data_IF_819584703845
#
_entry.id   IF_819584703845
#
_cell.length_a   1.000
_cell.length_b   1.000
_cell.length_c   1.000
_cell.angle_alpha   90.00
_cell.angle_beta   90.00
_cell.angle_gamma   90.00
#
_symmetry.space_group_name_H-M   'P 1'
#
loop_
_entity.id
_entity.type
_entity.pdbx_description
1 polymer ?
#
# COMPACT_ATOMS: atom_id res chain seq x y z
N UNK A 1 -1.95 -82.90 56.87
CA UNK A 1 -1.08 -83.48 55.98
C UNK A 1 -0.60 -81.85 55.17
N UNK A 2 0.53 -81.66 55.41
CA UNK A 2 0.82 -80.61 54.24
C UNK A 2 0.53 -79.38 54.82
N UNK A 3 1.38 -77.91 54.91
CA UNK A 3 2.95 -77.72 55.32
C UNK A 3 2.98 -76.07 54.92
N UNK A 4 3.29 -75.46 55.40
CA UNK A 4 4.02 -74.21 55.76
C UNK A 4 4.42 -73.42 54.18
N UNK A 5 4.45 -72.28 54.78
CA UNK A 5 4.82 -71.05 53.79
C UNK A 5 6.54 -70.77 53.57
N UNK A 6 6.61 -69.94 52.45
CA UNK A 6 7.36 -68.89 52.38
C UNK A 6 7.42 -68.26 50.88
N UNK A 7 7.48 -66.94 50.47
CA UNK A 7 8.39 -65.79 50.08
C UNK A 7 8.88 -65.89 48.78
N UNK A 8 8.25 -65.16 47.57
CA UNK A 8 8.85 -64.68 46.81
C UNK A 8 8.57 -63.19 45.88
N UNK A 9 9.30 -62.28 46.08
CA UNK A 9 9.03 -61.19 45.60
C UNK A 9 8.80 -60.73 43.86
N UNK A 10 8.49 -59.52 43.34
CA UNK A 10 8.88 -58.64 42.20
C UNK A 10 7.40 -59.55 40.97
N UNK A 11 6.71 -58.27 39.72
CA UNK A 11 7.25 -57.00 39.49
C UNK A 11 6.44 -55.93 39.12
N UNK A 12 6.61 -54.67 39.59
CA UNK A 12 6.43 -53.29 39.46
C UNK A 12 6.89 -53.12 37.84
N UNK A 13 6.08 -53.52 36.79
CA UNK A 13 6.71 -52.81 35.31
C UNK A 13 5.45 -52.16 34.87
N UNK A 14 4.08 -52.07 34.98
CA UNK A 14 3.12 -51.56 34.71
C UNK A 14 2.94 -49.94 34.39
N UNK A 15 3.30 -49.19 35.55
CA UNK A 15 3.38 -47.55 35.59
C UNK A 15 4.51 -46.96 34.67
N UNK A 16 6.04 -47.46 34.58
CA UNK A 16 6.73 -46.72 33.23
C UNK A 16 6.48 -46.47 32.42
N UNK A 17 5.53 -47.59 31.82
CA UNK A 17 4.68 -47.75 30.31
C UNK A 17 4.23 -46.68 30.17
N UNK A 18 2.88 -46.71 31.34
CA UNK A 18 2.06 -45.52 30.98
C UNK A 18 2.48 -43.97 30.94
N UNK A 19 3.12 -43.37 31.68
CA UNK A 19 4.27 -42.54 31.99
C UNK A 19 5.01 -42.11 30.93
N UNK A 20 5.58 -42.89 30.16
CA UNK A 20 7.08 -42.82 28.92
C UNK A 20 5.71 -42.45 27.99
N UNK A 21 4.64 -42.83 27.19
CA UNK A 21 3.35 -42.60 26.29
C UNK A 21 2.97 -41.32 26.93
N UNK A 22 2.66 -40.97 27.64
CA UNK A 22 2.23 -39.48 28.32
C UNK A 22 3.00 -38.34 27.87
N UNK A 23 4.19 -38.71 28.62
CA UNK A 23 5.33 -37.96 28.37
C UNK A 23 5.73 -37.37 27.14
N UNK A 24 5.60 -38.68 25.79
CA UNK A 24 5.64 -38.57 24.18
C UNK A 24 5.12 -37.53 23.98
N UNK A 25 3.90 -37.83 24.10
CA UNK A 25 2.84 -36.66 23.78
C UNK A 25 2.38 -36.17 24.03
N UNK A 26 2.74 -35.64 25.28
CA UNK A 26 3.08 -34.05 25.90
C UNK A 26 4.38 -33.29 24.97
N UNK A 27 4.88 -33.92 24.94
CA UNK A 27 6.56 -33.37 24.23
C UNK A 27 6.02 -33.63 22.33
N UNK A 28 5.82 -33.96 22.02
CA UNK A 28 4.97 -33.50 20.73
C UNK A 28 3.96 -32.79 20.34
N UNK A 29 3.20 -32.79 21.81
CA UNK A 29 1.85 -31.84 21.68
C UNK A 29 3.07 -30.03 21.78
N UNK A 30 4.14 -30.35 22.50
CA UNK A 30 4.99 -28.95 22.96
C UNK A 30 5.75 -29.07 21.63
N UNK A 31 6.14 -29.85 21.05
CA UNK A 31 6.96 -29.76 19.56
C UNK A 31 6.41 -28.87 18.86
N UNK A 32 4.93 -29.00 18.21
CA UNK A 32 4.17 -28.68 17.83
C UNK A 32 3.17 -27.16 18.23
N UNK A 33 3.61 -27.08 19.53
CA UNK A 33 3.49 -25.94 19.89
C UNK A 33 4.92 -25.08 19.83
N UNK A 34 5.71 -25.71 18.91
CA UNK A 34 6.78 -24.72 18.25
C UNK A 34 6.00 -23.38 17.62
N UNK A 35 5.36 -22.39 18.59
CA UNK A 35 5.12 -21.03 17.65
C UNK A 35 6.06 -20.99 16.30
N UNK A 36 5.43 -20.86 15.40
CA UNK A 36 5.76 -20.42 13.90
C UNK A 36 6.42 -19.43 14.22
N UNK A 37 7.73 -19.45 14.63
CA UNK A 37 8.64 -17.64 15.08
C UNK A 37 8.11 -17.12 13.46
N UNK A 38 8.09 -16.32 12.83
CA UNK A 38 8.04 -15.49 11.72
C UNK A 38 9.04 -14.66 11.48
N UNK A 39 9.77 -14.64 10.69
CA UNK A 39 10.97 -13.89 9.93
C UNK A 39 10.74 -12.80 10.33
N UNK A 40 11.67 -11.75 10.61
CA UNK A 40 11.82 -10.21 10.80
C UNK A 40 13.33 -9.87 10.34
N UNK A 41 13.00 -8.79 9.29
CA UNK A 41 13.89 -8.10 8.84
C UNK A 41 13.79 -6.62 9.54
N UNK A 42 15.02 -5.85 10.03
CA UNK A 42 15.26 -4.78 10.71
C UNK A 42 16.55 -3.38 9.70
N UNK A 43 15.89 -2.43 9.85
CA UNK A 43 16.44 -1.13 9.37
C UNK A 43 16.46 -0.27 10.02
N UNK A 44 18.23 0.40 9.95
CA UNK A 44 18.27 1.36 11.09
C UNK A 44 16.92 2.40 11.16
N UNK A 45 16.89 2.96 10.29
CA UNK A 45 16.18 4.44 9.75
C UNK A 45 14.33 4.15 10.18
N UNK A 46 13.93 2.86 9.65
CA UNK A 46 12.79 2.96 9.09
C UNK A 46 11.83 1.50 9.99
N UNK A 47 12.56 0.98 10.46
CA UNK A 47 12.33 0.05 11.87
C UNK A 47 12.48 -1.28 11.33
N UNK A 48 11.60 -1.87 11.83
CA UNK A 48 11.15 -3.48 11.62
C UNK A 48 10.30 -4.15 10.86
N UNK A 49 10.05 -5.09 9.89
CA UNK A 49 8.87 -5.73 9.21
C UNK A 49 9.07 -7.11 9.49
N UNK A 50 7.94 -7.72 9.90
CA UNK A 50 8.01 -9.23 10.14
C UNK A 50 6.56 -9.55 9.01
N UNK A 51 7.20 -11.22 8.84
CA UNK A 51 6.39 -11.59 7.65
C UNK A 51 5.12 -12.31 8.66
N UNK A 52 4.88 -12.49 9.49
CA UNK A 52 3.45 -12.73 10.98
C UNK A 52 2.59 -12.31 10.36
N UNK A 53 1.23 -12.86 10.73
CA UNK A 53 -0.02 -12.26 10.52
C UNK A 53 -0.08 -10.49 11.06
N UNK A 54 -0.50 -9.77 10.83
CA UNK A 54 -0.98 -10.09 9.45
C UNK A 54 -0.82 -9.67 8.44
N UNK A 55 0.24 -9.69 7.71
CA UNK A 55 1.41 -9.08 7.13
C UNK A 55 1.65 -10.58 5.78
N UNK A 56 1.76 -11.49 6.32
CA UNK A 56 1.68 -12.76 5.62
C UNK A 56 1.01 -14.35 6.36
N UNK A 57 0.41 -14.79 5.99
CA UNK A 57 -0.20 -16.19 6.12
C UNK A 57 -1.47 -16.14 6.24
N UNK A 58 -2.26 -14.91 5.78
CA UNK A 58 -3.68 -15.05 6.00
C UNK A 58 -4.42 -15.26 4.46
N UNK A 59 -5.78 -15.59 4.60
CA UNK A 59 -6.37 -15.68 3.92
C UNK A 59 -6.13 -14.73 2.87
N UNK A 60 -6.15 -13.40 2.70
CA UNK A 60 -6.09 -12.44 1.98
C UNK A 60 -4.29 -11.98 1.49
N UNK A 61 -3.58 -12.77 2.55
CA UNK A 61 -2.04 -12.73 2.16
C UNK A 61 -1.48 -14.20 2.40
N UNK A 62 -1.83 -14.89 1.28
CA UNK A 62 -1.09 -16.47 1.78
C UNK A 62 0.26 -16.27 1.89
N UNK A 63 1.29 -16.00 0.69
CA UNK A 63 2.40 -15.60 0.74
C UNK A 63 3.35 -14.85 1.35
N UNK A 64 4.06 -15.99 2.22
CA UNK A 64 5.17 -15.47 3.44
C UNK A 64 6.15 -14.61 2.62
N UNK A 65 6.20 -13.42 2.78
CA UNK A 65 7.54 -12.52 2.25
C UNK A 65 7.84 -11.60 3.26
N UNK A 66 9.09 -11.31 3.17
CA UNK A 66 9.69 -10.19 3.96
C UNK A 66 10.09 -9.19 2.55
N UNK A 67 9.63 -7.71 3.15
CA UNK A 67 9.74 -6.66 2.60
C UNK A 67 11.35 -6.79 2.22
N UNK A 68 12.08 -6.10 0.48
CA UNK A 68 12.85 -5.87 0.54
C UNK A 68 13.73 -4.80 1.09
N UNK A 69 15.40 -4.61 1.19
CA UNK A 69 15.90 -3.68 1.77
C UNK A 69 15.63 -2.21 1.28
N UNK A 70 15.59 -0.87 1.85
CA UNK A 70 15.66 0.44 1.37
C UNK A 70 16.80 0.55 0.17
N UNK A 71 17.75 -0.28 0.42
CA UNK A 71 18.60 0.35 -1.05
C UNK A 71 18.55 -0.69 -2.69
N UNK A 72 17.48 -2.15 -2.18
CA UNK A 72 17.33 -2.74 -2.67
C UNK A 72 15.47 -2.23 -3.85
N UNK A 73 14.90 -1.51 -3.24
CA UNK A 73 13.71 -0.65 -3.44
C UNK A 73 14.11 0.50 -4.02
N UNK A 74 15.13 0.97 -3.61
CA UNK A 74 15.66 2.50 -3.91
C UNK A 74 14.56 3.64 -4.11
N UNK A 75 13.51 3.63 -3.23
CA UNK A 75 13.02 4.62 -2.92
C UNK A 75 13.62 6.34 -3.18
N UNK A 76 13.27 7.07 -4.17
CA UNK A 76 13.79 7.89 -4.38
C UNK A 76 12.70 9.38 -4.31
N UNK A 77 12.88 10.47 -4.22
CA UNK A 77 11.96 11.64 -3.97
C UNK A 77 12.46 12.60 -4.50
N UNK A 78 11.61 13.21 -5.82
CA UNK A 78 11.61 13.84 -6.69
C UNK A 78 10.93 15.17 -6.71
N UNK A 79 11.51 16.23 -6.28
CA UNK A 79 11.04 17.42 -5.72
C UNK A 79 10.50 18.30 -7.22
N UNK A 80 9.28 18.89 -7.52
CA UNK A 80 8.83 19.58 -8.12
C UNK A 80 8.24 20.99 -7.78
N UNK A 81 8.58 21.98 -8.06
CA UNK A 81 7.95 22.97 -7.57
C UNK A 81 7.57 24.06 -9.21
N UNK A 82 6.87 25.19 -8.74
CA UNK A 82 6.68 26.63 -9.60
C UNK A 82 7.90 26.47 -9.95
N UNK A 83 8.92 26.93 -9.71
CA UNK A 83 10.28 27.16 -10.56
C UNK A 83 10.98 26.27 -11.11
N UNK A 84 10.67 24.55 -11.06
CA UNK A 84 11.60 23.66 -11.70
C UNK A 84 10.61 22.76 -12.11
N UNK A 85 9.56 23.29 -13.06
CA UNK A 85 8.02 22.27 -13.30
C UNK A 85 8.61 21.04 -14.51
N UNK A 86 9.69 21.35 -15.11
CA UNK A 86 10.53 20.06 -16.02
C UNK A 86 11.38 19.59 -15.58
N UNK A 87 12.37 19.84 -14.47
CA UNK A 87 13.07 19.24 -14.40
C UNK A 87 13.08 18.94 -12.29
N UNK A 88 12.96 17.23 -12.19
CA UNK A 88 12.80 17.25 -11.01
C UNK A 88 14.01 18.05 -9.86
N UNK A 89 14.26 18.08 -8.94
CA UNK A 89 15.71 17.74 -7.95
C UNK A 89 15.36 16.80 -7.46
N UNK A 90 16.09 15.91 -6.54
CA UNK A 90 16.50 14.75 -5.81
C UNK A 90 16.21 15.04 -4.62
N UNK A 91 16.00 14.81 -4.02
CA UNK A 91 15.90 15.05 -2.50
C UNK A 91 15.68 14.06 -1.37
N UNK A 92 16.70 14.28 -0.45
CA UNK A 92 16.67 13.05 1.05
C UNK A 92 16.66 13.13 2.01
N UNK A 93 15.76 12.46 2.67
CA UNK A 93 15.94 12.45 4.33
C UNK A 93 17.19 11.67 5.12
N UNK A 94 17.90 11.00 4.37
CA UNK A 94 18.99 10.69 4.44
C UNK A 94 20.17 11.89 4.65
N UNK A 95 19.92 12.88 3.67
CA UNK A 95 20.96 14.09 3.46
C UNK A 95 20.13 15.49 3.65
N UNK A 96 19.72 15.76 4.54
CA UNK A 96 18.82 16.88 4.89
C UNK A 96 19.22 18.41 4.61
N UNK A 97 20.67 18.70 3.82
CA UNK A 97 21.04 19.83 3.41
C UNK A 97 20.67 19.45 1.93
N UNK A 98 20.26 18.57 1.09
CA UNK A 98 19.56 18.14 -0.04
C UNK A 98 18.15 19.15 -0.14
N UNK A 99 17.12 18.67 0.91
CA UNK A 99 16.18 19.33 0.56
C UNK A 99 16.58 21.32 1.09
N UNK A 100 17.32 21.81 1.84
CA UNK A 100 17.89 23.22 1.80
C UNK A 100 18.72 23.32 1.13
N UNK A 101 19.44 22.80 0.15
CA UNK A 101 19.73 23.44 -1.53
C UNK A 101 18.87 23.73 -2.58
N UNK A 102 17.65 22.87 -2.35
CA UNK A 102 16.76 22.69 -3.49
C UNK A 102 15.70 23.61 -3.01
N UNK A 103 14.71 23.73 -3.79
CA UNK A 103 13.36 24.91 -3.67
C UNK A 103 12.13 24.35 -3.54
N UNK A 104 12.38 23.74 -2.45
CA UNK A 104 11.68 23.06 -1.68
C UNK A 104 11.59 24.66 -0.39
N UNK A 105 10.43 24.88 -0.28
CA UNK A 105 9.57 26.07 0.86
C UNK A 105 8.99 25.51 2.32
N UNK A 106 9.07 25.78 3.17
CA UNK A 106 8.69 25.62 4.40
C UNK A 106 7.11 26.22 4.57
N UNK A 107 7.27 27.17 3.88
CA UNK A 107 5.71 28.03 3.88
C UNK A 107 5.01 28.13 2.61
N UNK A 108 5.04 26.47 2.69
CA UNK A 108 4.11 25.75 1.14
C UNK A 108 3.62 24.34 1.13
N UNK A 109 2.47 24.21 0.91
CA UNK A 109 2.20 22.70 1.47
C UNK A 109 2.90 22.03 0.42
N UNK A 110 3.14 20.35 1.32
CA UNK A 110 3.80 19.33 0.27
C UNK A 110 2.50 18.81 -0.09
N UNK A 111 2.79 18.10 -1.60
CA UNK A 111 1.53 16.86 -1.95
C UNK A 111 2.86 15.60 -2.52
N UNK A 112 2.68 14.62 -1.95
CA UNK A 112 3.81 13.50 -2.59
C UNK A 112 2.77 12.98 -3.34
N UNK A 113 2.99 11.84 -4.42
CA UNK A 113 2.72 11.70 -5.11
C UNK A 113 3.16 9.79 -5.42
N UNK A 114 2.71 9.36 -5.39
CA UNK A 114 2.99 7.79 -5.33
C UNK A 114 2.04 7.11 -6.05
N UNK A 115 2.92 6.41 -6.95
CA UNK A 115 2.66 5.80 -7.98
C UNK A 115 2.80 4.28 -7.50
N UNK A 116 1.90 3.18 -8.36
CA UNK A 116 1.52 2.03 -7.87
C UNK A 116 2.38 0.62 -9.15
N UNK A 117 2.23 -0.37 -8.94
CA UNK A 117 2.72 -1.38 -9.58
C UNK A 117 3.58 -0.87 -10.91
N UNK A 118 4.21 -1.93 -11.25
CA UNK A 118 5.15 -1.79 -12.30
C UNK A 118 5.78 -0.54 -13.25
N UNK A 119 4.99 0.76 -12.19
CA UNK A 119 4.88 2.60 -12.64
C UNK A 119 6.20 2.76 -12.39
N UNK A 120 6.44 4.09 -12.36
CA UNK A 120 7.85 4.53 -11.75
C UNK A 120 7.18 6.30 -11.82
N UNK A 121 8.51 6.82 -11.05
CA UNK A 121 7.94 8.53 -10.87
C UNK A 121 8.39 9.20 -11.58
N UNK A 122 9.08 8.93 -12.62
CA UNK A 122 9.32 9.67 -14.16
C UNK A 122 8.08 9.69 -14.74
N UNK A 123 7.17 8.65 -14.65
CA UNK A 123 6.37 8.62 -15.86
C UNK A 123 5.17 10.33 -15.55
N UNK A 124 4.94 10.29 -17.24
CA UNK A 124 4.53 11.86 -17.05
C UNK A 124 3.17 12.35 -16.38
N UNK A 125 2.10 10.98 -15.90
CA UNK A 125 0.77 11.15 -15.13
C UNK A 125 1.53 12.15 -13.58
N UNK A 126 2.88 11.54 -13.33
CA UNK A 126 3.11 12.06 -11.90
C UNK A 126 3.64 13.67 -11.93
N UNK A 127 4.20 13.80 -12.80
CA UNK A 127 4.42 15.66 -13.36
C UNK A 127 3.53 15.99 -14.08
N UNK A 128 2.11 15.37 -14.27
CA UNK A 128 1.51 16.10 -14.80
C UNK A 128 0.54 16.64 -13.90
N UNK A 129 0.42 15.41 -12.84
CA UNK A 129 -0.31 15.97 -11.50
C UNK A 129 0.45 17.29 -10.79
N UNK A 130 1.59 17.21 -10.96
CA UNK A 130 2.70 18.25 -9.93
C UNK A 130 2.21 19.72 -11.05
N UNK A 131 2.35 19.38 -12.65
CA UNK A 131 2.10 20.68 -13.15
C UNK A 131 0.11 21.33 -13.04
N UNK A 132 -0.80 20.17 -12.60
CA UNK A 132 -2.08 20.94 -12.50
C UNK A 132 -2.15 21.61 -11.21
N UNK A 133 -1.52 20.84 -10.40
CA UNK A 133 -1.37 21.60 -8.96
C UNK A 133 -0.47 22.82 -9.16
N UNK A 134 0.66 23.09 -9.72
CA UNK A 134 0.85 24.35 -10.19
C UNK A 134 0.09 25.46 -10.42
N UNK A 135 -1.00 24.95 -11.44
CA UNK A 135 -1.70 26.49 -12.31
C UNK A 135 -2.90 27.06 -10.61
N UNK A 136 -2.98 25.45 -10.04
CA UNK A 136 -4.19 26.30 -8.84
C UNK A 136 -3.48 26.62 -7.73
N UNK A 137 -2.38 26.23 -6.84
CA UNK A 137 -1.46 26.47 -5.82
C UNK A 137 0.08 26.37 -6.07
N UNK A 138 0.35 27.03 -4.69
CA UNK A 138 1.82 27.40 -4.89
C UNK A 138 3.01 25.81 -3.74
N UNK A 139 2.73 25.12 -4.30
CA UNK A 139 3.44 23.76 -3.92
C UNK A 139 4.61 23.34 -3.86
N UNK A 140 5.04 22.48 -2.93
CA UNK A 140 6.28 21.55 -2.96
C UNK A 140 5.42 20.03 -3.48
N UNK A 141 5.66 19.77 -4.89
CA UNK A 141 5.59 18.53 -5.12
C UNK A 141 6.25 17.46 -5.32
N UNK A 142 6.29 16.75 -4.71
CA UNK A 142 7.14 15.16 -3.99
C UNK A 142 7.12 13.65 -5.08
N UNK A 143 7.38 13.92 -6.08
CA UNK A 143 6.94 12.26 -6.91
C UNK A 143 7.74 11.20 -6.20
N UNK A 144 7.25 10.10 -5.65
CA UNK A 144 7.71 9.15 -5.21
C UNK A 144 7.85 8.47 -6.07
N UNK A 145 9.30 8.34 -6.30
CA UNK A 145 9.76 6.79 -7.43
C UNK A 145 10.15 5.85 -6.43
N UNK A 146 9.70 4.28 -6.31
CA UNK A 146 10.34 3.14 -6.13
C UNK A 146 9.92 2.28 -7.08
N UNK A 147 9.68 2.57 -8.34
CA UNK A 147 10.00 1.43 -9.24
C UNK A 147 11.20 0.52 -9.13
N UNK A 148 12.08 0.41 -8.47
CA UNK A 148 13.14 -0.80 -7.67
C UNK A 148 12.94 -1.68 -6.97
N UNK A 149 11.21 -1.24 -6.55
CA UNK A 149 10.60 -2.37 -5.46
C UNK A 149 9.10 -2.80 -6.10
N UNK A 150 8.71 -2.02 -7.03
CA UNK A 150 7.62 -1.90 -7.74
C UNK A 150 7.44 -3.36 -9.07
N UNK A 151 8.67 -3.17 -9.19
CA UNK A 151 8.77 -3.91 -10.94
C UNK A 151 9.08 -5.39 -10.84
N UNK A 152 8.22 -6.50 -9.74
CA UNK A 152 8.84 -7.64 -9.50
C UNK A 152 7.61 -8.63 -9.31
N UNK A 153 7.48 -9.53 -8.70
CA UNK A 153 6.63 -10.31 -7.97
C UNK A 153 5.07 -9.67 -7.45
N UNK A 154 4.52 -9.88 -7.71
CA UNK A 154 2.86 -8.91 -7.12
C UNK A 154 3.02 -9.08 -5.63
N UNK A 155 2.92 -10.11 -5.13
CA UNK A 155 3.42 -10.25 -3.50
C UNK A 155 4.34 -9.38 -3.22
N UNK A 156 5.77 -9.74 -3.41
CA UNK A 156 6.47 -8.73 -3.40
C UNK A 156 6.31 -7.55 -3.40
N UNK A 157 6.45 -6.93 -4.53
CA UNK A 157 5.93 -5.33 -4.58
C UNK A 157 4.75 -4.97 -3.38
N UNK A 158 3.80 -5.96 -3.11
CA UNK A 158 3.01 -5.97 -1.75
C UNK A 158 3.27 -5.82 -0.74
N UNK A 159 4.23 -6.38 -0.48
CA UNK A 159 5.16 -6.54 0.76
C UNK A 159 6.33 -5.08 0.82
N UNK A 160 6.70 -4.91 -0.12
CA UNK A 160 7.61 -3.73 -0.19
C UNK A 160 7.00 -2.67 0.07
N UNK A 161 5.50 -2.10 -0.45
CA UNK A 161 4.94 -1.06 0.13
C UNK A 161 5.01 -0.65 1.49
N UNK A 162 5.36 -1.54 2.69
CA UNK A 162 5.71 -1.12 3.81
C UNK A 162 7.02 -0.56 4.02
N UNK A 163 7.99 -0.96 2.96
CA UNK A 163 8.89 -0.28 3.16
C UNK A 163 9.29 1.22 2.30
N UNK A 164 8.24 1.61 1.50
CA UNK A 164 8.04 2.76 1.01
C UNK A 164 7.29 3.42 1.59
N UNK A 165 6.31 2.91 2.54
CA UNK A 165 5.52 3.90 3.35
C UNK A 165 6.32 4.43 4.58
N UNK A 166 6.96 3.78 5.15
CA UNK A 166 8.34 3.82 5.81
C UNK A 166 9.32 4.99 5.52
N UNK A 167 9.62 4.82 4.20
CA UNK A 167 10.63 6.01 3.64
C UNK A 167 9.65 7.23 3.74
N UNK A 168 8.62 7.13 3.57
CA UNK A 168 7.55 8.46 3.15
C UNK A 168 7.83 9.06 4.68
N UNK A 169 7.23 8.26 5.48
CA UNK A 169 7.05 8.19 6.96
C UNK A 169 8.27 9.36 7.40
N UNK A 170 9.36 8.58 7.39
CA UNK A 170 10.86 9.16 8.02
C UNK A 170 11.03 10.22 7.18
N UNK A 171 10.74 10.65 5.88
CA UNK A 171 11.06 11.67 4.98
C UNK A 171 9.99 12.92 5.91
N UNK A 172 8.56 13.00 6.00
CA UNK A 172 7.74 14.10 6.55
C UNK A 172 8.17 14.00 8.39
N UNK A 173 9.18 12.68 8.71
CA UNK A 173 9.54 12.97 10.02
C UNK A 173 10.65 13.85 10.21
N UNK A 174 11.80 14.00 9.14
CA UNK A 174 12.72 14.88 8.87
C UNK A 174 12.48 16.15 8.53
N UNK A 175 11.21 16.38 7.95
CA UNK A 175 10.66 17.40 7.50
C UNK A 175 10.06 18.32 8.80
N UNK A 176 9.83 17.29 9.62
CA UNK A 176 9.17 18.01 10.93
C UNK A 176 10.25 18.50 11.66
N UNK A 177 11.39 17.60 12.41
CA UNK A 177 12.45 17.20 13.20
C UNK A 177 13.30 18.56 13.11
N UNK A 178 13.80 18.75 11.56
CA UNK A 178 14.62 19.68 10.86
C UNK A 178 14.14 20.88 10.42
N UNK A 179 13.52 21.26 9.53
CA UNK A 179 12.74 22.43 9.27
C UNK A 179 11.45 23.18 9.72
N UNK A 180 10.90 22.51 11.35
CA UNK A 180 9.89 22.94 11.80
C UNK A 180 8.88 22.71 10.74
N UNK A 181 8.60 21.47 10.20
CA UNK A 181 7.71 21.82 9.12
C UNK A 181 6.35 20.82 9.48
N UNK A 182 5.26 21.18 9.98
CA UNK A 182 3.88 20.58 10.53
C UNK A 182 3.80 19.44 9.30
N UNK A 183 3.52 18.19 10.20
CA UNK A 183 2.72 17.10 9.14
C UNK A 183 1.49 17.48 8.73
N UNK A 184 0.77 18.44 9.63
CA UNK A 184 -0.43 19.27 9.03
C UNK A 184 -0.62 19.63 7.35
N UNK A 185 0.98 19.94 6.72
CA UNK A 185 0.99 20.80 5.96
C UNK A 185 0.74 19.63 4.74
N UNK A 186 0.57 18.48 5.34
CA UNK A 186 1.35 17.03 3.63
C UNK A 186 0.29 16.62 3.57
N UNK A 187 -0.36 16.37 2.57
CA UNK A 187 -0.91 15.59 1.93
C UNK A 187 -0.31 14.45 1.02
N UNK A 188 -0.57 13.48 1.22
CA UNK A 188 -0.13 12.05 -0.07
C UNK A 188 -1.30 12.00 -0.76
N UNK A 189 -0.82 11.88 -2.11
CA UNK A 189 -1.66 11.11 -3.10
C UNK A 189 -1.42 9.34 -3.47
N UNK A 190 -2.04 8.72 -3.24
CA UNK A 190 -1.59 7.50 -3.57
C UNK A 190 -1.90 6.71 -5.04
N UNK A 191 -1.35 6.29 -5.69
CA UNK A 191 -2.41 5.66 -6.43
C UNK A 191 -2.41 3.62 -6.92
N UNK A 192 -3.18 3.00 -6.73
CA UNK A 192 -2.95 1.33 -6.89
C UNK A 192 -2.06 0.73 -5.71
N UNK A 193 -0.73 0.18 -5.71
CA UNK A 193 -0.19 -0.36 -4.57
C UNK A 193 0.48 1.02 -3.72
N UNK A 194 0.14 2.64 -4.28
CA UNK A 194 0.89 3.61 -3.50
C UNK A 194 -0.24 4.26 -2.62
N UNK A 195 -1.36 3.65 -2.91
CA UNK A 195 -2.43 4.08 -1.93
C UNK A 195 -2.54 3.68 -0.59
N UNK A 196 -1.69 2.60 -0.46
CA UNK A 196 -1.73 1.55 0.90
C UNK A 196 -0.01 1.82 1.05
N UNK A 197 0.79 2.41 0.37
CA UNK A 197 2.25 3.24 0.90
C UNK A 197 1.76 4.59 1.52
N UNK A 198 0.83 5.14 1.11
CA UNK A 198 0.43 6.68 1.66
C UNK A 198 -0.22 5.92 3.11
N UNK A 199 -1.23 5.24 3.22
CA UNK A 199 -1.50 4.26 4.15
C UNK A 199 -0.32 3.92 5.49
N UNK A 200 0.49 3.27 5.00
CA UNK A 200 1.60 2.75 5.74
C UNK A 200 2.04 4.17 6.05
N UNK A 201 2.42 4.82 5.64
CA UNK A 201 3.42 6.29 5.77
C UNK A 201 2.27 6.87 6.90
N UNK A 202 1.05 7.33 6.48
CA UNK A 202 0.42 7.63 8.14
C UNK A 202 -0.13 6.95 8.83
N UNK A 203 -0.10 5.94 9.07
CA UNK A 203 0.39 4.56 10.47
C UNK A 203 1.08 5.07 11.10
N UNK A 204 2.41 5.43 10.78
CA UNK A 204 3.86 5.87 10.63
C UNK A 204 3.91 7.10 11.75
N UNK A 205 3.30 8.27 11.03
CA UNK A 205 3.49 9.59 10.99
C UNK A 205 2.36 10.30 11.65
N UNK A 206 2.23 10.56 12.44
CA UNK A 206 0.97 11.43 12.77
C UNK A 206 0.82 12.33 12.74
N UNK A 207 -0.19 12.95 12.43
CA UNK A 207 -1.03 14.30 12.07
C UNK A 207 -0.66 14.59 10.45
N UNK A 208 -0.57 13.61 9.59
CA UNK A 208 -0.77 14.02 8.26
C UNK A 208 -1.76 14.51 7.87
N UNK A 209 -2.29 15.67 7.36
CA UNK A 209 -3.77 16.48 6.64
C UNK A 209 -4.56 15.28 6.17
N UNK A 210 -3.80 15.21 4.82
CA UNK A 210 -4.74 14.38 3.74
C UNK A 210 -4.24 13.29 3.13
N UNK A 211 -4.72 12.20 3.41
CA UNK A 211 -4.50 10.79 2.03
C UNK A 211 -5.43 10.82 0.98
N UNK A 212 -5.26 10.93 -0.49
CA UNK A 212 -6.16 10.37 -1.41
C UNK A 212 -5.70 9.22 -2.10
N UNK A 213 -6.68 8.23 -1.81
CA UNK A 213 -6.45 7.29 -2.41
C UNK A 213 -7.32 6.91 -4.06
N UNK A 214 -6.42 6.69 -5.29
CA UNK A 214 -6.49 6.94 -6.19
C UNK A 214 -6.70 5.35 -6.84
N UNK A 215 -7.70 5.15 -7.07
CA UNK A 215 -7.98 3.48 -7.16
C UNK A 215 -7.40 2.46 -6.06
N UNK A 216 -7.56 2.28 -4.90
CA UNK A 216 -6.35 1.20 -4.18
C UNK A 216 -7.14 0.11 -5.06
N UNK A 217 -5.35 -0.68 -4.61
CA UNK A 217 -5.28 -2.01 -5.01
C UNK A 217 -6.13 -3.26 -4.35
N UNK A 218 -6.87 -3.89 -4.84
CA UNK A 218 -8.16 -4.95 -4.24
C UNK A 218 -6.72 -5.98 -3.64
N UNK A 219 -5.82 -6.94 -4.74
CA UNK A 219 -5.44 -8.19 -4.43
C UNK A 219 -4.18 -7.87 -3.48
N UNK A 220 -4.21 -8.73 -2.62
CA UNK A 220 -3.54 -8.41 -0.82
C UNK A 220 -3.81 -7.71 0.10
N UNK A 221 -4.68 -6.83 -0.09
CA UNK A 221 -5.45 -5.82 0.75
C UNK A 221 -7.07 -6.13 1.17
N UNK A 222 -7.55 -6.22 -0.05
CA UNK A 222 -8.88 -5.75 0.08
C UNK A 222 -9.38 -6.96 1.61
N UNK A 223 -10.21 -6.48 2.56
CA UNK A 223 -10.14 -7.18 3.70
C UNK A 223 -9.41 -7.75 4.56
N UNK A 224 -8.09 -7.07 4.32
CA UNK A 224 -7.33 -7.01 5.67
C UNK A 224 -7.77 -5.85 6.97
N UNK A 225 -6.95 -6.19 7.78
CA UNK A 225 -6.88 -5.58 9.14
C UNK A 225 -6.60 -4.05 8.47
N UNK A 226 -7.21 -3.14 9.38
CA UNK A 226 -6.03 -1.51 9.13
C UNK A 226 -4.83 -0.99 9.02
N UNK A 227 -4.31 -2.23 9.78
CA UNK A 227 -2.98 -1.78 9.92
C UNK A 227 -2.09 -2.51 8.56
N UNK A 228 -2.87 -3.14 7.89
CA UNK A 228 -1.86 -4.00 6.44
C UNK A 228 -2.26 -2.80 5.04
N UNK A 229 -3.55 -1.94 5.32
CA UNK A 229 -4.22 -1.30 3.91
C UNK A 229 -4.13 0.14 4.18
N UNK A 230 -4.76 0.76 3.42
CA UNK A 230 -5.17 2.35 3.63
C UNK A 230 -6.53 2.19 4.26
N UNK A 231 -6.91 3.10 5.24
CA UNK A 231 -7.97 3.19 6.17
C UNK A 231 -8.01 4.59 6.56
N UNK A 232 -9.17 4.90 6.76
CA UNK A 232 -9.60 6.52 7.80
C UNK A 232 -8.39 7.11 9.04
N UNK A 233 -7.69 5.91 9.21
CA UNK A 233 -7.44 6.33 10.48
C UNK A 233 -5.76 7.07 10.44
N UNK A 234 -5.22 6.79 8.96
CA UNK A 234 -4.37 7.11 8.92
C UNK A 234 -4.05 8.43 8.48
N UNK A 235 -4.83 9.18 8.22
CA UNK A 235 -5.25 10.87 8.22
C UNK A 235 -5.85 11.72 8.53
N UNK A 236 -5.70 12.90 8.74
CA UNK A 236 -6.87 13.65 9.32
C UNK A 236 -8.16 14.07 8.39
N UNK A 237 -8.06 13.51 6.91
CA UNK A 237 -8.24 13.45 6.09
C UNK A 237 -8.41 12.21 5.15
N UNK A 238 -9.11 11.24 4.68
CA UNK A 238 -8.92 10.42 3.72
C UNK A 238 -10.04 10.14 2.84
N UNK A 239 -9.46 10.36 1.15
CA UNK A 239 -10.38 10.53 0.50
C UNK A 239 -10.06 9.55 -0.38
N UNK A 240 -10.72 8.43 -1.51
CA UNK A 240 -10.91 7.36 -2.09
C UNK A 240 -11.57 7.61 -3.44
N UNK A 241 -10.64 7.30 -4.55
CA UNK A 241 -11.62 7.28 -5.81
C UNK A 241 -11.23 5.75 -6.49
N UNK A 242 -12.57 5.11 -6.55
CA UNK A 242 -12.60 3.76 -7.34
C UNK A 242 -12.79 3.89 -8.72
N UNK A 243 -12.23 3.17 -9.64
CA UNK A 243 -12.38 3.20 -11.23
C UNK A 243 -12.65 1.61 -11.46
N UNK A 244 -11.80 0.69 -10.99
CA UNK A 244 -12.04 -0.27 -11.32
C UNK A 244 -12.18 -1.17 -10.31
N UNK A 245 -13.19 -1.05 -9.62
CA UNK A 245 -13.50 -2.22 -8.28
C UNK A 245 -14.78 -3.08 -8.79
N UNK A 246 -14.58 -3.49 -10.06
CA UNK A 246 -15.04 -4.54 -10.45
C UNK A 246 -14.26 -6.27 -9.40
N UNK A 247 -14.67 -6.90 -9.84
CA UNK A 247 -14.12 -8.60 -8.53
C UNK A 247 -13.08 -8.76 -9.90
N UNK A 248 -11.46 -8.95 -8.92
CA UNK A 248 -10.71 -9.83 -9.92
C UNK A 248 -10.76 -10.63 -10.80
N UNK A 249 -11.72 -11.96 -10.17
CA UNK A 249 -12.34 -12.93 -11.07
C UNK A 249 -13.49 -13.19 -11.30
N UNK A 250 -14.02 -12.49 -12.43
CA UNK A 250 -13.50 -13.24 -13.94
C UNK A 250 -12.97 -11.73 -14.31
N UNK A 251 -13.57 -10.53 -14.16
CA UNK A 251 -13.81 -9.29 -14.48
C UNK A 251 -12.45 -8.62 -14.28
N UNK A 252 -11.07 -8.60 -14.08
CA UNK A 252 -9.83 -8.49 -13.82
C UNK A 252 -10.05 -6.87 -13.06
N UNK A 253 -10.87 -6.61 -12.02
CA UNK A 253 -10.73 -5.41 -12.10
C UNK A 253 -9.56 -5.24 -10.62
N UNK A 254 -9.05 -4.23 -10.78
CA UNK A 254 -7.42 -4.12 -9.67
C UNK A 254 -7.99 -3.34 -8.73
N UNK A 255 -9.06 -2.73 -8.34
CA UNK A 255 -9.05 -1.52 -7.97
C UNK A 255 -9.68 -1.93 -6.37
N UNK A 256 -10.07 -1.23 -5.63
CA UNK A 256 -11.31 -2.05 -4.25
C UNK A 256 -12.10 -1.74 -4.56
N UNK A 257 -13.62 -2.70 -4.37
CA UNK A 257 -14.94 -1.93 -4.06
C UNK A 257 -15.06 -1.39 -2.42
N UNK A 258 -14.29 -2.16 -1.43
CA UNK A 258 -14.13 -1.73 -0.16
C UNK A 258 -14.49 -0.11 0.15
N UNK A 259 -15.17 0.27 1.04
CA UNK A 259 -14.79 1.33 1.53
C UNK A 259 -13.95 2.01 2.31
N UNK A 260 -12.65 2.71 2.44
CA UNK A 260 -11.80 2.74 3.28
C UNK A 260 -11.76 4.09 3.94
N UNK A 261 -12.12 5.34 3.13
CA UNK A 261 -12.01 6.57 3.52
C UNK A 261 -12.93 7.53 4.34
N UNK A 262 -12.96 8.65 4.68
CA UNK A 262 -13.99 9.07 5.08
C UNK A 262 -15.10 9.35 3.76
N UNK A 263 -14.37 9.63 2.86
CA UNK A 263 -15.27 9.79 1.15
C UNK A 263 -14.83 9.36 0.63
N UNK A 264 -15.46 8.20 -0.36
CA UNK A 264 -15.27 7.12 -1.20
C UNK A 264 -16.08 7.55 -2.49
N UNK A 265 -15.55 7.78 -3.50
CA UNK A 265 -15.98 8.41 -4.79
C UNK A 265 -15.87 7.00 -5.59
N UNK A 266 -17.42 6.82 -6.39
CA UNK A 266 -17.76 5.96 -6.91
C UNK A 266 -18.18 6.09 -8.77
N UNK A 267 -17.21 7.17 -9.33
CA UNK A 267 -17.24 7.47 -10.53
C UNK A 267 -17.96 6.77 -11.24
N UNK A 268 -19.01 7.20 -12.15
CA UNK A 268 -19.60 6.14 -13.35
C UNK A 268 -19.90 4.51 -13.00
N UNK A 269 -20.25 4.55 -11.50
CA UNK A 269 -20.67 3.09 -10.78
C UNK A 269 -19.12 2.67 -10.11
N UNK A 270 -17.86 3.08 -10.94
CA UNK A 270 -16.32 2.43 -9.98
C UNK A 270 -15.89 1.52 -10.64
N UNK A 271 -16.95 1.02 -11.35
CA UNK A 271 -16.26 -0.24 -12.36
C UNK A 271 -15.92 -0.21 -13.88
N UNK A 272 -16.62 0.35 -14.47
CA UNK A 272 -16.36 0.97 -16.09
C UNK A 272 -16.56 1.86 -16.23
N UNK A 273 -15.19 2.27 -16.67
CA UNK A 273 -15.07 3.91 -17.01
C UNK A 273 -15.52 4.38 -18.63
N UNK A 274 -16.20 5.31 -18.53
CA UNK A 274 -16.39 5.12 -20.11
C UNK A 274 -15.52 5.78 -21.11
N UNK A 275 -15.19 5.30 -22.08
CA UNK A 275 -13.75 5.55 -22.65
C UNK A 275 -13.17 4.47 -22.91
N UNK A 276 -12.84 3.72 -21.78
CA UNK A 276 -11.82 2.26 -21.59
C UNK A 276 -12.54 1.08 -21.90
N UNK A 277 -11.70 0.29 -22.72
CA UNK A 277 -12.31 -0.78 -23.11
C UNK A 277 -13.16 -1.73 -21.94
N UNK A 278 -13.45 -2.66 -22.19
CA UNK A 278 -13.89 -3.58 -21.06
C UNK A 278 -12.57 -4.88 -20.97
N UNK A 279 -12.06 -4.76 -19.43
CA UNK A 279 -11.16 -6.27 -19.44
C UNK A 279 -11.86 -7.44 -20.04
N UNK A 280 -10.94 -7.98 -20.46
CA UNK A 280 -11.17 -9.59 -20.83
C UNK A 280 -11.38 -10.59 -19.85
N UNK A 281 -12.50 -10.91 -19.68
CA UNK A 281 -12.94 -11.94 -18.98
C UNK A 281 -12.43 -13.41 -18.76
N UNK A 282 -11.58 -13.23 -17.94
CA UNK A 282 -10.25 -14.72 -17.54
C UNK A 282 -11.05 -15.30 -16.54
N UNK A 283 -11.59 -16.72 -16.65
CA UNK A 283 -11.87 -17.78 -15.93
C UNK A 283 -10.93 -18.17 -15.03
N UNK A 284 -10.53 -18.33 -13.94
CA UNK A 284 -9.61 -19.12 -13.06
C UNK A 284 -7.91 -18.58 -13.59
N UNK A 285 -8.01 -17.63 -13.19
CA UNK A 285 -6.58 -16.69 -12.78
C UNK A 285 -5.94 -16.28 -11.57
N UNK A 286 -4.69 -16.21 -11.32
CA UNK A 286 -4.49 -16.10 -10.01
C UNK A 286 -3.53 -15.01 -9.84
N UNK A 287 -3.33 -14.25 -9.18
CA UNK A 287 -3.02 -12.66 -9.57
C UNK A 287 -1.79 -12.62 -9.68
N UNK A 288 -0.63 -13.67 -9.88
CA UNK A 288 0.78 -14.13 -9.93
C UNK A 288 0.71 -14.39 -11.40
N UNK A 289 -0.24 -15.01 -12.01
CA UNK A 289 -0.52 -15.33 -13.25
C UNK A 289 -0.56 -14.60 -14.04
N UNK A 290 -1.79 -13.69 -13.62
CA UNK A 290 -1.73 -12.29 -14.30
C UNK A 290 -0.80 -11.49 -14.72
N UNK A 291 -0.01 -11.03 -13.29
CA UNK A 291 1.32 -10.22 -13.43
C UNK A 291 2.25 -10.58 -14.21
N UNK A 292 2.51 -11.86 -14.29
CA UNK A 292 3.81 -12.45 -14.61
C UNK A 292 3.96 -13.27 -15.96
N UNK A 293 2.78 -13.75 -16.31
CA UNK A 293 2.15 -14.67 -17.87
C UNK A 293 1.54 -14.24 -18.66
N UNK A 294 0.67 -13.30 -18.62
CA UNK A 294 -0.33 -12.19 -19.40
C UNK A 294 0.54 -11.36 -20.20
N UNK A 295 1.95 -10.86 -19.45
CA UNK A 295 2.17 -10.06 -20.20
C UNK A 295 0.85 -8.88 -20.02
N UNK A 296 0.27 -8.28 -19.20
CA UNK A 296 -0.44 -7.06 -18.95
C UNK A 296 0.58 -5.78 -17.98
N UNK A 297 0.99 -5.33 -18.87
CA UNK A 297 2.18 -4.09 -18.37
C UNK A 297 1.12 -3.19 -17.79
N UNK A 298 0.16 -2.67 -18.20
CA UNK A 298 -0.99 -1.61 -17.46
C UNK A 298 -2.53 -2.56 -17.66
N UNK A 299 -3.03 -2.56 -16.70
CA UNK A 299 -4.85 -2.63 -17.08
C UNK A 299 -5.60 -1.56 -17.19
N UNK A 300 -6.44 -1.83 -18.33
CA UNK A 300 -7.39 -0.69 -18.89
C UNK A 300 -8.47 -0.08 -17.25
N UNK A 301 -8.93 0.74 -16.96
CA UNK A 301 -9.83 1.26 -16.02
C UNK A 301 -9.25 1.08 -15.00
N UNK A 302 -8.36 0.33 -14.24
CA UNK A 302 -7.20 0.77 -12.97
C UNK A 302 -6.32 1.77 -13.13
N UNK A 303 -6.42 2.80 -14.15
CA UNK A 303 -5.69 3.88 -14.79
C UNK A 303 -6.27 5.68 -14.15
N UNK A 304 -5.39 6.50 -13.67
CA UNK A 304 -5.44 7.17 -12.94
C UNK A 304 -6.67 8.37 -13.39
N UNK A 305 -7.75 8.36 -12.74
CA UNK A 305 -8.84 9.26 -12.99
C UNK A 305 -8.34 11.18 -12.71
N UNK A 306 -7.56 11.33 -11.91
CA UNK A 306 -7.00 12.23 -11.96
C UNK A 306 -5.28 12.61 -12.70
N UNK A 307 -4.76 13.74 -13.10
CA UNK A 307 -5.52 14.96 -12.54
C UNK A 307 -6.42 15.32 -14.18
N UNK A 308 -6.76 14.56 -15.20
CA UNK A 308 -7.53 14.65 -15.97
C UNK A 308 -8.87 14.56 -16.48
N UNK A 309 -9.62 14.10 -15.34
CA UNK A 309 -11.02 14.13 -15.16
C UNK A 309 -11.79 13.07 -15.38
N UNK A 310 -10.81 11.97 -15.83
CA UNK A 310 -10.86 11.04 -17.05
C UNK A 310 -11.17 11.01 -18.33
N UNK A 311 -10.54 12.55 -18.46
CA UNK A 311 -10.42 12.57 -20.17
C UNK A 311 -9.36 11.98 -21.01
N UNK A 312 -8.15 11.85 -20.29
CA UNK A 312 -6.71 10.60 -20.91
C UNK A 312 -7.04 9.76 -19.52
N UNK A 313 -7.18 8.62 -19.50
CA UNK A 313 -6.51 7.67 -18.88
C UNK A 313 -5.83 6.96 -19.87
N UNK A 314 -4.48 6.97 -19.58
CA UNK A 314 -2.88 5.97 -20.30
C UNK A 314 -4.12 4.24 -19.92
N UNK A 315 -4.08 4.05 -21.79
CA UNK A 315 -4.48 2.71 -22.09
C UNK A 315 -6.15 2.73 -22.44
N UNK A 316 -6.68 3.86 -22.62
CA UNK A 316 -8.05 4.13 -22.79
C UNK A 316 -8.05 5.27 -24.11
N UNK A 317 -8.35 4.48 -25.57
CA UNK A 317 -8.08 5.01 -26.87
C UNK A 317 -8.73 6.24 -26.86
N UNK A 318 -9.71 6.62 -26.14
CA UNK A 318 -10.87 7.77 -26.73
C UNK A 318 -10.18 9.13 -25.77
N UNK A 319 -10.82 10.23 -25.88
CA UNK A 319 -10.54 11.72 -25.27
C UNK A 319 -12.09 11.10 -24.83
N UNK A 320 -12.38 11.18 -23.05
CA UNK A 320 -13.95 11.48 -22.64
C UNK A 320 -13.86 12.30 -22.69
N UNK A 321 -15.49 12.98 -23.17
CA UNK A 321 -16.80 14.18 -23.04
C UNK A 321 -15.99 14.47 -21.35
N UNK A 322 -15.92 15.87 -21.47
CA UNK A 322 -15.82 16.63 -19.66
C UNK A 322 -17.00 15.98 -18.81
N UNK A 323 -16.69 15.46 -18.04
CA UNK A 323 -17.64 14.95 -16.92
C UNK A 323 -17.89 15.97 -16.12
N UNK A 324 -19.10 16.32 -16.23
CA UNK A 324 -19.70 17.94 -16.21
C UNK A 324 -19.98 18.15 -14.48
N UNK A 325 -19.82 17.67 -13.52
CA UNK A 325 -19.91 17.79 -12.11
C UNK A 325 -18.75 17.23 -11.42
N UNK A 326 -17.76 16.69 -11.37
CA UNK A 326 -16.86 16.85 -10.70
C UNK A 326 -15.11 17.62 -11.34
N UNK A 327 -15.21 19.20 -11.38
CA UNK A 327 -13.63 19.36 -11.86
C UNK A 327 -12.84 18.79 -11.41
N UNK A 328 -11.52 18.41 -11.67
CA UNK A 328 -10.24 18.26 -11.15
C UNK A 328 -9.43 19.43 -9.75
N UNK A 329 -10.42 20.36 -10.73
CA UNK A 329 -9.80 21.92 -10.07
C UNK A 329 -10.73 21.70 -8.68
N UNK A 330 -11.75 21.26 -8.47
CA UNK A 330 -12.05 21.29 -7.40
C UNK A 330 -11.96 19.77 -6.15
N UNK A 331 -11.77 19.27 -7.16
CA UNK A 331 -10.94 17.40 -6.15
C UNK A 331 -9.47 18.07 -5.31
N UNK A 332 -8.87 18.88 -5.77
CA UNK A 332 -7.51 19.77 -5.76
C UNK A 332 -7.86 20.76 -5.05
N UNK A 333 -8.62 21.46 -5.23
CA UNK A 333 -8.80 22.77 -4.26
C UNK A 333 -9.23 22.37 -2.76
N UNK A 334 -10.50 20.90 -2.68
CA UNK A 334 -10.85 20.28 -1.66
C UNK A 334 -12.46 21.10 -1.58
N UNK A 335 -13.26 21.31 -2.54
CA UNK A 335 -14.24 22.15 -2.93
C UNK A 335 -15.60 21.21 -2.83
N UNK A 336 -15.69 19.94 -2.71
CA UNK A 336 -16.72 19.13 -3.10
C UNK A 336 -17.01 19.04 -2.06
N UNK A 337 -18.70 19.24 -1.54
CA UNK A 337 -19.92 18.96 -1.16
C UNK A 337 -20.74 17.73 -1.03
N UNK A 338 -20.70 16.98 -0.36
CA UNK A 338 -20.97 15.73 0.19
C UNK A 338 -22.34 15.29 -0.72
N UNK A 339 -22.40 13.82 -0.80
CA UNK A 339 -23.47 13.00 -0.87
C UNK A 339 -23.39 12.00 0.08
N UNK A 340 -24.04 12.53 1.41
CA UNK A 340 -24.28 11.31 1.96
C UNK A 340 -25.49 10.88 1.29
N UNK A 341 -25.34 9.27 1.52
CA UNK A 341 -26.03 8.16 0.85
C UNK A 341 -27.21 8.23 1.91
N UNK A 342 -27.93 9.12 1.83
CA UNK A 342 -29.55 8.54 2.48
C UNK A 342 -30.55 7.91 1.52
N UNK A 343 -30.19 6.16 2.01
CA UNK A 343 -31.71 5.73 2.22
C UNK A 343 -31.22 4.37 1.71
#
# INVERSE_FOLDING_TARGET
>A
MFAVTSLTLRFETNNLFFSSQMHLTWALALCFLSVVQGAQVCYDRIGCFADTSPYAGTVQRPITKLPWAPEKINTRFLLYTRSNQNSFQTISAITPSSISSSNFRTSRKTRFVIHGFTDSGTSSWLTDICKKLFVIEDVNCIAVDWSGGSRTLYSQASNNVRVVGAEVAYFVKILQSNFAYSPANVHLIGHSLGAHAAGEAGKRQKGIARISGLDPAEPYFQNTPAEVRLDTSDAALVDVIHTDAGPLVPSLGFGMSQVIGHLDFFPNGGVHMPGCPQNIEIPNVNVEDIWNGLGMSQVIGHLDFFPNGGVHMPGCPQNMPEMSNASVDDLLSGKYIFFQGTE
#
